data_IF_121980918689
#
_entry.id   IF_121980918689
#
_cell.length_a   1.000
_cell.length_b   1.000
_cell.length_c   1.000
_cell.angle_alpha   90.00
_cell.angle_beta   90.00
_cell.angle_gamma   90.00
#
_symmetry.space_group_name_H-M   'P 1'
#
loop_
_entity.id
_entity.type
_entity.pdbx_description
1 polymer ?
#
# COMPACT_ATOMS: atom_id res chain seq x y z
N UNK A 1 -6.57 -4.07 6.04
CA UNK A 1 -7.19 -3.28 6.36
C UNK A 1 -6.79 -2.56 5.07
N UNK A 2 -7.94 -1.95 4.11
CA UNK A 2 -7.29 -1.31 2.37
C UNK A 2 -7.80 0.01 2.53
N UNK A 3 -7.09 0.59 2.53
CA UNK A 3 -7.60 1.77 1.92
C UNK A 3 -6.95 2.32 0.75
N UNK A 4 -7.80 2.71 -0.31
CA UNK A 4 -7.70 3.04 -1.67
C UNK A 4 -8.11 4.48 -1.74
N UNK A 5 -6.91 5.55 -1.88
CA UNK A 5 -7.31 7.16 -1.80
C UNK A 5 -7.15 7.35 -3.27
N UNK A 6 -7.73 8.17 -4.06
CA UNK A 6 -7.66 8.43 -5.80
C UNK A 6 -7.58 9.56 -5.30
N UNK A 7 -6.38 10.30 -5.55
CA UNK A 7 -5.61 11.91 -5.37
C UNK A 7 -4.88 11.75 -6.96
N UNK A 8 -5.48 12.71 -8.10
CA UNK A 8 -5.29 12.82 -9.23
C UNK A 8 -3.63 13.57 -9.67
N UNK A 9 -3.35 14.22 -8.61
CA UNK A 9 -2.21 14.92 -8.75
C UNK A 9 -1.08 13.66 -8.85
N UNK A 10 -1.10 12.58 -8.52
CA UNK A 10 -0.26 11.27 -8.65
C UNK A 10 0.25 11.04 -10.56
N UNK A 11 -0.81 11.31 -11.11
CA UNK A 11 -0.72 11.29 -12.83
C UNK A 11 0.07 11.84 -13.42
N UNK A 12 0.65 13.26 -12.54
CA UNK A 12 1.82 14.11 -13.02
C UNK A 12 2.97 13.64 -12.89
N UNK A 13 3.40 12.52 -13.17
CA UNK A 13 4.86 11.99 -12.61
C UNK A 13 5.76 12.80 -13.69
N UNK A 14 6.03 13.98 -13.71
CA UNK A 14 7.94 14.20 -13.89
C UNK A 14 8.19 15.18 -12.94
N UNK A 15 7.65 14.97 -11.95
CA UNK A 15 8.41 15.55 -10.51
C UNK A 15 8.33 14.96 -9.43
N UNK A 16 9.16 14.20 -9.01
CA UNK A 16 9.17 13.34 -7.41
C UNK A 16 8.86 15.18 -6.70
N UNK A 17 7.53 15.50 -6.22
CA UNK A 17 7.43 17.19 -5.93
C UNK A 17 8.05 16.73 -4.45
N UNK A 18 8.18 17.30 -3.81
CA UNK A 18 7.62 17.50 -2.46
C UNK A 18 6.25 16.96 -2.05
N UNK A 19 5.17 17.78 -2.29
CA UNK A 19 4.07 17.22 -2.49
C UNK A 19 3.77 15.87 -2.39
N UNK A 20 3.91 14.69 -3.14
CA UNK A 20 3.92 13.97 -2.97
C UNK A 20 4.70 12.98 -1.98
N UNK A 21 5.89 13.03 -1.41
CA UNK A 21 6.08 12.61 -0.82
C UNK A 21 5.36 13.23 0.55
N UNK A 22 4.94 14.35 0.58
CA UNK A 22 4.14 14.80 2.25
C UNK A 22 2.67 14.28 2.13
N UNK A 23 1.79 14.19 1.16
CA UNK A 23 0.72 13.16 0.95
C UNK A 23 0.93 11.98 1.23
N UNK A 24 2.01 10.95 0.77
CA UNK A 24 2.61 10.01 1.14
C UNK A 24 2.86 10.06 2.82
N UNK A 25 3.84 10.50 3.31
CA UNK A 25 3.60 10.70 5.02
C UNK A 25 2.62 10.55 5.36
N UNK A 26 1.73 11.53 5.18
CA UNK A 26 0.17 11.70 5.29
C UNK A 26 -0.77 10.75 4.93
N UNK A 27 -0.85 10.03 4.61
CA UNK A 27 -1.28 8.67 4.42
C UNK A 27 -0.94 7.62 4.91
N UNK A 28 0.40 7.45 5.20
CA UNK A 28 0.66 6.69 5.76
C UNK A 28 0.62 6.50 7.45
N UNK A 29 0.94 8.28 7.96
CA UNK A 29 0.30 8.60 9.43
C UNK A 29 -1.24 7.94 9.59
N UNK A 30 -2.03 8.38 8.62
CA UNK A 30 -3.33 7.70 8.46
C UNK A 30 -3.26 6.30 8.94
N UNK A 31 -2.58 5.54 7.81
CA UNK A 31 -2.76 4.06 7.90
C UNK A 31 -2.37 3.43 9.51
N UNK A 32 -1.24 4.38 9.45
CA UNK A 32 -0.75 3.88 11.23
C UNK A 32 -1.03 3.88 11.80
N UNK A 33 -2.60 5.45 12.09
CA UNK A 33 -3.17 5.27 13.36
C UNK A 33 -4.09 4.66 13.23
N UNK A 34 -5.12 4.08 11.85
CA UNK A 34 -5.91 3.31 11.79
C UNK A 34 -5.42 1.96 12.53
N UNK A 35 -4.19 1.47 12.26
CA UNK A 35 -3.73 0.11 12.55
C UNK A 35 -3.18 0.41 13.95
N UNK A 36 -3.04 1.37 15.10
CA UNK A 36 -2.94 1.26 16.28
C UNK A 36 -4.12 1.31 17.05
N UNK A 37 -5.01 1.38 16.41
CA UNK A 37 -6.55 1.60 17.24
C UNK A 37 -7.01 0.18 17.46
N UNK A 38 -6.77 -0.31 16.48
CA UNK A 38 -7.29 -1.78 16.36
C UNK A 38 -6.07 -2.77 17.23
N UNK A 39 -7.09 -3.90 18.32
CA UNK A 39 -6.29 -4.93 18.68
C UNK A 39 -5.87 -5.43 18.20
N UNK A 40 -5.51 -5.90 16.42
CA UNK A 40 -5.29 -7.55 15.78
C UNK A 40 -3.50 -7.05 15.82
N UNK A 41 -3.25 -8.64 16.18
CA UNK A 41 -1.51 -8.22 15.83
C UNK A 41 -1.38 -8.41 14.40
N UNK A 42 -0.60 -8.17 13.80
CA UNK A 42 -0.14 -8.22 12.47
C UNK A 42 -1.59 -7.85 10.70
N UNK A 43 -1.10 -6.46 11.17
CA UNK A 43 -2.09 -5.51 10.13
C UNK A 43 -1.27 -5.36 8.66
N UNK A 44 -1.92 -5.34 7.54
CA UNK A 44 -1.64 -5.07 6.62
C UNK A 44 -2.41 -3.82 6.35
N UNK A 45 -1.84 -2.69 5.82
CA UNK A 45 -2.39 -1.46 4.88
C UNK A 45 -2.09 -1.31 3.98
N UNK A 46 -2.87 -1.32 2.92
CA UNK A 46 -2.49 -1.01 1.45
C UNK A 46 -3.15 0.65 0.45
N UNK A 47 -2.39 1.11 0.54
CA UNK A 47 -2.48 1.89 -0.07
C UNK A 47 -2.58 2.41 -1.87
N UNK A 48 -3.76 2.16 -2.50
CA UNK A 48 -3.40 2.83 -4.11
C UNK A 48 -3.99 3.77 -4.27
N UNK A 49 -2.68 4.15 -5.35
CA UNK A 49 -2.70 5.36 -6.54
C UNK A 49 -2.97 5.21 -8.13
N UNK A 50 -3.48 5.83 -8.71
CA UNK A 50 -3.46 6.08 -10.18
C UNK A 50 -1.78 6.20 -10.80
N UNK A 51 -1.34 5.26 -11.39
CA UNK A 51 0.07 4.99 -11.91
C UNK A 51 -0.07 5.06 -13.62
N UNK A 52 0.68 5.00 -14.46
CA UNK A 52 1.06 4.93 -15.77
C UNK A 52 1.28 3.34 -16.06
N UNK A 53 2.19 2.56 -14.90
CA UNK A 53 2.56 1.05 -14.98
C UNK A 53 1.91 0.67 -13.28
N UNK A 54 1.88 -0.47 -13.79
CA UNK A 54 1.24 -1.66 -12.48
C UNK A 54 2.74 -1.29 -11.58
N UNK A 55 2.98 -1.10 -10.53
CA UNK A 55 3.97 -1.50 -9.46
C UNK A 55 3.44 -1.58 -8.17
N UNK A 56 4.20 -1.95 -7.11
CA UNK A 56 4.27 -2.08 -5.38
C UNK A 56 5.66 -2.08 -5.05
N UNK A 57 5.41 -1.53 -3.85
CA UNK A 57 6.20 -1.43 -2.53
C UNK A 57 5.72 -2.02 -1.07
N UNK A 58 6.42 -3.42 -0.88
CA UNK A 58 6.19 -3.55 0.46
C UNK A 58 6.87 -3.00 1.74
N UNK A 59 6.38 -2.43 2.91
CA UNK A 59 7.42 -1.77 3.63
C UNK A 59 7.03 -2.70 4.81
N UNK A 60 7.67 -3.02 5.63
CA UNK A 60 7.18 -3.73 7.23
C UNK A 60 8.06 -2.82 8.42
N UNK A 61 6.74 -2.88 9.11
CA UNK A 61 7.15 -2.07 10.38
C UNK A 61 6.60 -3.05 11.71
N UNK A 62 8.14 -3.29 12.35
CA UNK A 62 7.87 -3.63 13.61
C UNK A 62 7.80 -3.17 14.71
N UNK A 63 6.50 -2.79 15.44
CA UNK A 63 6.75 -2.40 16.51
C UNK A 63 7.27 -3.22 18.16
N UNK A 64 8.30 -2.58 18.81
CA UNK A 64 8.90 -3.19 19.53
C UNK A 64 8.91 -3.40 20.66
N UNK A 65 7.70 -2.81 21.01
CA UNK A 65 6.51 -2.58 22.33
C UNK A 65 5.76 -3.60 22.53
N UNK A 66 4.92 -3.87 21.77
CA UNK A 66 4.35 -5.04 21.76
C UNK A 66 4.39 -6.23 20.69
N UNK A 67 5.40 -6.51 20.09
CA UNK A 67 5.94 -7.12 18.64
C UNK A 67 4.29 -7.51 17.54
N UNK A 68 3.88 -6.37 16.93
CA UNK A 68 2.87 -6.19 16.53
C UNK A 68 3.93 -6.37 15.00
N UNK A 69 3.70 -6.75 14.10
CA UNK A 69 4.18 -6.73 12.83
C UNK A 69 3.18 -6.20 11.91
N UNK A 70 2.89 -4.92 11.23
CA UNK A 70 2.82 -3.94 10.72
C UNK A 70 3.32 -4.55 8.92
N UNK A 71 2.57 -4.45 8.27
CA UNK A 71 2.73 -4.00 6.41
C UNK A 71 1.88 -3.11 5.99
N UNK A 72 3.26 -1.81 4.84
CA UNK A 72 2.71 -0.72 4.60
C UNK A 72 2.92 -1.29 3.27
N UNK A 73 1.72 -1.49 2.18
CA UNK A 73 1.65 -1.82 0.62
C UNK A 73 1.42 -0.52 -0.39
N UNK A 74 2.17 -0.01 -0.57
CA UNK A 74 1.76 1.10 -1.93
C UNK A 74 1.88 0.36 -3.34
N UNK A 75 0.76 0.77 -3.83
CA UNK A 75 0.27 0.06 -5.17
C UNK A 75 0.09 1.25 -5.89
N UNK A 76 0.65 1.05 -6.95
CA UNK A 76 0.47 2.05 -8.13
C UNK A 76 -0.22 1.07 -9.41
N UNK A 77 -1.66 1.47 -9.79
CA UNK A 77 -2.52 0.53 -10.68
C UNK A 77 -2.49 1.33 -11.82
N UNK A 78 -2.75 1.27 -12.94
CA UNK A 78 -2.52 2.00 -14.34
C UNK A 78 -4.25 2.23 -14.38
N UNK A 79 -4.45 3.73 -14.71
CA UNK A 79 -5.60 3.76 -14.86
C UNK A 79 -6.02 3.65 -16.50
N UNK A 80 -6.94 2.77 -16.85
CA UNK A 80 -7.42 2.26 -18.22
C UNK A 80 -8.60 1.97 -17.68
N UNK A 81 -9.95 2.31 -18.87
CA UNK A 81 -10.83 1.68 -19.22
C UNK A 81 -11.50 0.16 -18.83
N UNK A 82 -9.91 -0.42 -18.88
CA UNK A 82 -10.13 -2.31 -18.83
C UNK A 82 -8.96 -2.56 -17.83
N UNK A 83 -9.30 -3.18 -16.71
CA UNK A 83 -7.61 -3.86 -16.30
C UNK A 83 -7.36 -4.78 -17.51
N UNK A 84 -6.36 -4.82 -17.76
CA UNK A 84 -5.33 -5.68 -18.40
C UNK A 84 -5.29 -7.12 -17.48
N UNK A 85 -5.44 -8.08 -18.03
CA UNK A 85 -5.30 -9.66 -17.39
C UNK A 85 -4.05 -9.50 -16.83
N UNK A 86 -2.55 -8.71 -17.25
CA UNK A 86 -1.34 -9.12 -17.05
C UNK A 86 -1.40 -7.99 -15.72
N UNK A 87 -2.12 -6.94 -15.35
CA UNK A 87 -2.43 -6.33 -13.72
C UNK A 87 -2.82 -7.27 -13.18
N UNK A 88 -4.23 -8.15 -13.74
CA UNK A 88 -4.87 -8.68 -12.71
C UNK A 88 -4.00 -10.08 -12.11
N UNK A 89 -2.94 -10.32 -12.79
CA UNK A 89 -1.96 -11.39 -12.54
C UNK A 89 -1.32 -11.00 -11.60
N UNK A 90 -0.58 -9.94 -12.23
CA UNK A 90 0.37 -9.07 -10.74
C UNK A 90 0.15 -8.83 -9.47
N UNK A 91 -1.49 -8.32 -9.35
CA UNK A 91 -2.14 -8.43 -8.45
C UNK A 91 -1.85 -9.85 -7.40
N UNK A 92 -2.68 -10.83 -8.31
CA UNK A 92 -2.62 -11.59 -7.63
C UNK A 92 -1.21 -12.59 -7.24
N UNK A 93 -0.28 -12.64 -7.64
CA UNK A 93 0.99 -12.90 -7.08
C UNK A 93 1.32 -12.10 -5.90
N UNK A 94 1.36 -10.67 -5.98
CA UNK A 94 1.64 -9.94 -5.16
C UNK A 94 0.61 -9.83 -3.47
N UNK A 95 -0.39 -10.18 -3.81
CA UNK A 95 -1.33 -11.09 -2.45
C UNK A 95 -0.72 -12.24 -2.28
N UNK A 96 -0.30 -13.06 -2.84
CA UNK A 96 0.42 -14.10 -2.56
C UNK A 96 1.67 -14.30 -1.76
N UNK A 97 2.01 -13.08 -2.50
CA UNK A 97 3.56 -12.77 -1.43
C UNK A 97 3.29 -11.88 -0.10
N UNK A 98 2.13 -11.55 -0.02
CA UNK A 98 1.95 -10.63 1.09
C UNK A 98 1.19 -11.60 2.47
N UNK A 99 0.21 -12.85 1.81
CA UNK A 99 0.13 -13.83 2.46
C UNK A 99 0.66 -14.82 3.27
N UNK A 100 1.92 -14.97 2.20
CA UNK A 100 3.44 -16.32 2.52
C UNK A 100 4.13 -15.52 3.40
N UNK A 101 4.44 -14.60 3.73
CA UNK A 101 4.78 -13.70 4.76
C UNK A 101 4.43 -13.55 5.69
N UNK A 102 3.22 -14.06 6.40
CA UNK A 102 2.29 -13.88 7.67
C UNK A 102 2.35 -14.93 8.00
N UNK A 103 3.60 -15.36 9.43
CA UNK A 103 3.62 -16.36 10.16
C UNK A 103 2.36 -16.77 10.63
N UNK A 104 1.94 -18.15 10.45
CA UNK A 104 0.71 -18.91 11.31
C UNK A 104 1.36 -18.88 12.85
N UNK A 105 0.18 -18.61 13.17
CA UNK A 105 0.41 -18.61 14.48
C UNK A 105 0.46 -19.72 15.03
#
# INVERSE_FOLDING_TARGET
MIDAKYKSHLYNKRQASEKLQEAYRADLHQILAYSSFSTSKNKTGILIYPAEYFSYQISSYTNHYNGARNKAVILGLPFESQIKPQVLQALHDMFNQLLAQTPVS
#
